data_IF_782124913576
#
_entry.id   IF_782124913576
#
_cell.length_a   1.000
_cell.length_b   1.000
_cell.length_c   1.000
_cell.angle_alpha   90.00
_cell.angle_beta   90.00
_cell.angle_gamma   90.00
#
_symmetry.space_group_name_H-M   'P 1'
#
loop_
_entity.id
_entity.type
_entity.pdbx_description
1 polymer ?
#
# COMPACT_ATOMS: atom_id res chain seq x y z
N UNK A 1 -20.81 3.91 0.04
CA UNK A 1 -19.60 4.30 0.54
C UNK A 1 -19.02 3.15 1.03
N UNK A 2 -17.99 2.55 -0.59
CA UNK A 2 -17.12 1.91 -0.87
C UNK A 2 -16.04 2.09 -0.74
N UNK A 3 -15.00 1.27 0.69
CA UNK A 3 -13.52 1.83 1.09
C UNK A 3 -13.20 1.36 -0.66
N UNK A 4 -11.96 2.30 -1.19
CA UNK A 4 -11.38 2.47 -2.08
C UNK A 4 -10.28 0.72 -2.11
N UNK A 5 -10.25 -0.03 -3.65
CA UNK A 5 -9.98 -1.53 -2.88
C UNK A 5 -7.88 -0.69 -2.67
N UNK A 6 -7.90 -1.32 -1.50
CA UNK A 6 -6.56 -1.17 -0.89
C UNK A 6 -5.69 -2.04 -1.51
N UNK A 7 -4.64 -2.09 -2.37
CA UNK A 7 -3.58 -2.64 -2.54
C UNK A 7 -3.23 -3.65 -1.57
N UNK A 8 -2.79 -4.86 -2.15
CA UNK A 8 -2.59 -6.07 -0.88
C UNK A 8 -1.22 -5.98 -1.43
N UNK A 9 -0.28 -6.18 -0.44
CA UNK A 9 1.48 -6.28 -0.21
C UNK A 9 1.73 -7.48 -0.70
N UNK A 10 2.24 -8.09 -1.84
CA UNK A 10 2.44 -8.96 -2.65
C UNK A 10 4.13 -9.48 -2.41
N UNK A 11 5.06 -8.34 -2.07
CA UNK A 11 6.73 -8.25 -2.12
C UNK A 11 6.57 -7.31 -1.11
N UNK A 12 7.52 -7.88 -0.25
CA UNK A 12 8.23 -6.96 0.61
C UNK A 12 10.18 -7.20 0.37
N UNK A 13 10.93 -6.09 0.36
CA UNK A 13 12.36 -6.49 0.69
C UNK A 13 13.16 -6.25 1.61
N UNK A 14 13.95 -6.33 2.19
CA UNK A 14 14.96 -6.49 3.15
C UNK A 14 15.28 -4.75 3.77
N UNK A 15 15.10 -4.04 2.84
CA UNK A 15 15.36 -2.23 3.17
C UNK A 15 13.79 -1.88 3.66
N UNK A 16 12.63 -2.64 3.17
CA UNK A 16 11.10 -2.48 3.69
C UNK A 16 11.17 -2.88 4.87
N UNK A 17 11.89 -3.81 4.86
CA UNK A 17 11.81 -4.87 6.73
C UNK A 17 12.63 -3.62 7.71
N UNK A 18 13.86 -2.83 7.10
CA UNK A 18 14.27 -2.12 7.99
C UNK A 18 13.65 -0.77 7.84
N UNK A 19 13.07 -0.17 7.02
CA UNK A 19 12.40 1.28 7.08
C UNK A 19 11.13 0.87 8.02
N UNK A 20 10.25 0.00 8.00
CA UNK A 20 8.46 -0.16 8.54
C UNK A 20 8.91 -0.61 9.43
N UNK A 21 9.67 -1.78 9.62
CA UNK A 21 9.82 -2.25 10.76
C UNK A 21 9.17 -3.96 11.17
N UNK A 22 8.08 -4.15 10.07
CA UNK A 22 7.37 -5.65 9.58
C UNK A 22 8.38 -6.12 8.82
N UNK A 23 8.92 -7.66 9.25
CA UNK A 23 9.40 -8.71 8.55
C UNK A 23 8.19 -9.14 7.21
N UNK A 24 8.69 -9.45 5.99
CA UNK A 24 8.04 -9.96 4.95
C UNK A 24 7.01 -10.71 4.99
N UNK A 25 7.08 -12.05 6.47
CA UNK A 25 6.29 -12.74 6.24
C UNK A 25 5.40 -12.14 7.75
N UNK A 26 5.41 -10.86 8.36
CA UNK A 26 3.80 -10.19 8.83
C UNK A 26 3.65 -9.53 7.99
N UNK A 27 3.68 -9.03 6.44
CA UNK A 27 3.18 -7.86 5.89
C UNK A 27 2.94 -8.35 4.55
N UNK A 28 3.41 -9.17 4.38
CA UNK A 28 2.61 -9.98 2.77
C UNK A 28 1.40 -10.45 2.93
N UNK A 29 0.36 -10.43 2.00
CA UNK A 29 -1.22 -10.00 1.93
C UNK A 29 -1.92 -9.44 2.90
N UNK A 30 -1.66 -8.42 3.91
CA UNK A 30 -1.93 -6.97 4.64
C UNK A 30 -2.27 -6.50 2.94
N UNK A 31 -3.60 -5.22 3.71
CA UNK A 31 -3.36 -4.31 2.68
C UNK A 31 -2.27 -3.46 2.90
N UNK A 32 -1.90 -2.64 2.26
CA UNK A 32 -1.05 -1.35 2.10
C UNK A 32 -1.22 -0.08 2.51
N UNK A 33 -2.46 -0.07 3.46
CA UNK A 33 -3.16 1.08 4.40
C UNK A 33 -2.64 1.07 5.46
N UNK A 34 -2.05 0.33 5.77
CA UNK A 34 -1.22 -0.09 7.10
C UNK A 34 0.47 0.43 7.36
N UNK A 35 0.77 1.04 5.83
CA UNK A 35 1.82 1.44 5.61
C UNK A 35 1.53 2.96 5.26
N UNK A 36 0.50 3.80 5.30
CA UNK A 36 0.73 5.32 5.40
C UNK A 36 0.26 5.60 6.22
N UNK A 37 0.84 6.93 6.45
CA UNK A 37 0.44 7.61 7.78
C UNK A 37 -0.93 8.09 7.56
N UNK A 38 -1.39 8.40 8.69
CA UNK A 38 -3.04 8.26 9.04
C UNK A 38 -3.73 10.01 8.14
N UNK A 39 -2.45 10.92 8.38
CA UNK A 39 -2.97 12.33 7.00
C UNK A 39 -3.25 11.60 5.71
N UNK A 40 -2.97 10.96 5.62
CA UNK A 40 -2.55 10.51 3.43
C UNK A 40 -3.96 9.45 3.16
N UNK A 41 -4.41 8.96 4.12
CA UNK A 41 -5.54 7.86 3.79
C UNK A 41 -6.11 8.13 2.90
N UNK A 42 -6.59 9.70 2.46
CA UNK A 42 -7.55 10.39 1.23
C UNK A 42 -7.10 10.15 -0.28
N UNK A 43 -5.35 10.02 -0.56
CA UNK A 43 -5.34 10.49 -2.00
C UNK A 43 -5.35 9.37 -2.67
N UNK A 44 -5.42 8.07 -2.70
CA UNK A 44 -5.70 6.87 -3.88
C UNK A 44 -6.96 6.80 -4.55
N UNK A 45 -7.41 8.22 -5.03
CA UNK A 45 -8.47 8.64 -5.37
C UNK A 45 -7.79 8.76 -7.25
N UNK A 46 -6.90 9.48 -7.59
CA UNK A 46 -6.69 9.75 -8.90
C UNK A 46 -5.49 9.04 -9.54
N UNK A 47 -5.39 8.33 -10.26
CA UNK A 47 -4.53 7.92 -11.17
C UNK A 47 -4.56 6.66 -11.85
N UNK A 48 -5.99 6.52 -12.46
CA UNK A 48 -6.14 5.85 -13.76
C UNK A 48 -6.58 6.50 -14.70
N UNK A 49 -6.10 7.03 -15.22
CA UNK A 49 -6.47 7.49 -16.80
C UNK A 49 -5.21 8.41 -17.99
N UNK A 50 -4.57 7.99 -17.82
CA UNK A 50 -3.31 8.65 -18.70
C UNK A 50 -2.79 7.46 -19.81
N UNK A 51 -3.30 6.42 -19.75
CA UNK A 51 -2.46 5.36 -20.75
C UNK A 51 -3.47 4.68 -21.30
N UNK A 52 -4.72 5.22 -22.59
CA UNK A 52 -4.99 5.05 -23.28
C UNK A 52 -4.23 5.65 -24.81
N UNK A 53 -3.37 4.92 -25.58
CA UNK A 53 -3.19 5.59 -26.84
C UNK A 53 -3.02 3.99 -27.59
#
# INVERSE_FOLDING_TARGET
>A
MMPSPCKVITSWNHSAERLFGYSAKEIIGKPSILLMPPERVYEEAIFLKRIAF
#
